data_IF_407252604259
#
_entry.id   IF_407252604259
#
_cell.length_a   1.000
_cell.length_b   1.000
_cell.length_c   1.000
_cell.angle_alpha   90.00
_cell.angle_beta   90.00
_cell.angle_gamma   90.00
#
_symmetry.space_group_name_H-M   'P 1'
#
loop_
_entity.id
_entity.type
_entity.pdbx_description
1 polymer ?
#
# COMPACT_ATOMS: atom_id res chain seq x y z
N UNK A 1 40.03 36.15 -43.36
CA UNK A 1 39.54 36.01 -42.20
C UNK A 1 38.24 35.00 -42.48
N UNK A 2 38.88 33.96 -42.84
CA UNK A 2 38.21 32.50 -43.47
C UNK A 2 37.96 31.03 -42.79
N UNK A 3 38.93 31.41 -41.33
CA UNK A 3 39.48 30.25 -41.18
C UNK A 3 38.81 29.62 -39.85
N UNK A 4 37.47 30.36 -39.48
CA UNK A 4 36.78 29.89 -37.82
C UNK A 4 35.38 29.52 -38.34
N UNK A 5 34.75 29.90 -39.35
CA UNK A 5 33.48 29.29 -40.15
C UNK A 5 33.92 27.96 -40.31
N UNK A 6 34.97 27.79 -41.01
CA UNK A 6 34.60 25.74 -41.26
C UNK A 6 34.92 25.14 -40.32
N UNK A 7 35.66 25.50 -39.13
CA UNK A 7 35.93 24.81 -37.74
C UNK A 7 34.31 24.56 -37.12
N UNK A 8 33.79 25.05 -36.90
CA UNK A 8 32.53 25.06 -35.98
C UNK A 8 31.60 24.59 -37.11
N UNK A 9 31.50 23.85 -38.25
CA UNK A 9 30.72 23.54 -39.13
C UNK A 9 31.45 21.56 -39.01
N UNK A 10 32.46 21.25 -39.18
CA UNK A 10 33.05 20.24 -38.83
C UNK A 10 32.30 19.77 -37.26
N UNK A 11 32.33 20.43 -36.11
CA UNK A 11 32.02 20.12 -34.93
C UNK A 11 30.38 19.61 -34.69
N UNK A 12 29.34 20.50 -36.06
CA UNK A 12 28.51 19.97 -35.96
C UNK A 12 27.61 18.94 -36.92
N UNK A 13 28.71 17.93 -37.27
CA UNK A 13 28.58 17.04 -38.44
C UNK A 13 28.98 15.61 -37.79
N UNK A 14 29.59 15.82 -36.31
CA UNK A 14 29.90 14.58 -35.86
C UNK A 14 28.69 14.07 -34.57
N UNK A 15 27.05 14.46 -34.76
CA UNK A 15 26.22 13.69 -33.70
C UNK A 15 25.33 13.18 -34.73
N UNK A 16 25.55 12.83 -35.82
CA UNK A 16 25.08 11.67 -36.26
C UNK A 16 25.27 10.37 -35.60
N UNK A 17 24.65 10.13 -34.81
CA UNK A 17 24.90 8.68 -34.01
C UNK A 17 23.95 7.95 -35.14
N UNK A 18 24.25 7.55 -35.96
CA UNK A 18 23.77 6.26 -37.01
C UNK A 18 24.41 4.97 -35.72
N UNK A 19 24.04 5.17 -34.78
CA UNK A 19 24.23 3.96 -33.79
C UNK A 19 23.38 2.37 -34.64
N UNK A 20 24.72 1.96 -35.66
CA UNK A 20 24.01 0.93 -35.74
C UNK A 20 23.47 -0.15 -34.71
N UNK A 21 22.67 -0.46 -34.63
CA UNK A 21 22.14 -0.86 -33.43
C UNK A 21 23.25 -2.32 -32.59
N UNK A 22 23.83 -2.84 -33.80
CA UNK A 22 24.94 -3.94 -33.22
C UNK A 22 25.95 -3.55 -32.90
N UNK A 23 26.73 -2.46 -33.05
CA UNK A 23 27.76 -1.42 -32.38
C UNK A 23 27.64 -1.14 -31.06
N UNK A 24 26.80 0.31 -31.12
CA UNK A 24 26.25 0.44 -29.91
C UNK A 24 26.16 -0.74 -28.28
N UNK A 25 25.82 -1.84 -28.62
CA UNK A 25 26.05 -2.91 -27.47
C UNK A 25 27.34 -3.33 -27.60
N UNK A 26 27.90 -2.84 -28.18
CA UNK A 26 29.48 -4.29 -28.15
C UNK A 26 30.32 -3.20 -27.51
N UNK A 27 30.53 -1.79 -27.30
CA UNK A 27 31.46 -1.34 -27.04
C UNK A 27 31.26 -0.81 -25.37
N UNK A 28 29.80 -0.72 -24.79
CA UNK A 28 29.33 -0.81 -23.58
C UNK A 28 29.49 -1.86 -22.65
N UNK A 29 29.01 -3.15 -23.58
CA UNK A 29 28.64 -4.50 -23.10
C UNK A 29 29.50 -5.42 -23.38
N UNK A 30 30.90 -5.41 -23.81
CA UNK A 30 31.80 -6.45 -23.50
C UNK A 30 32.92 -6.03 -22.77
N UNK A 31 32.71 -5.41 -22.14
CA UNK A 31 33.92 -4.66 -20.81
C UNK A 31 33.37 -5.43 -19.91
N UNK A 32 31.89 -5.63 -19.31
CA UNK A 32 31.65 -6.30 -18.25
C UNK A 32 31.35 -7.83 -18.65
N UNK A 33 31.30 -8.08 -19.68
CA UNK A 33 30.95 -9.68 -19.80
C UNK A 33 32.46 -10.18 -19.33
N UNK A 34 33.66 -9.92 -19.23
CA UNK A 34 34.78 -10.77 -19.29
C UNK A 34 35.00 -10.99 -17.78
N UNK A 35 34.54 -9.75 -16.77
CA UNK A 35 34.50 -10.11 -15.46
C UNK A 35 33.77 -10.80 -14.52
N UNK A 36 32.39 -11.05 -15.38
CA UNK A 36 31.32 -11.38 -14.76
C UNK A 36 31.61 -13.23 -14.77
N UNK A 37 33.00 -13.91 -15.63
CA UNK A 37 33.07 -14.95 -15.78
C UNK A 37 34.08 -15.76 -14.86
N UNK A 38 34.87 -14.39 -14.09
CA UNK A 38 35.94 -14.91 -13.39
C UNK A 38 35.15 -14.97 -11.83
N UNK A 39 33.98 -13.87 -11.68
CA UNK A 39 33.42 -13.27 -9.97
C UNK A 39 32.09 -14.88 -9.84
N UNK A 40 31.73 -15.73 -10.89
CA UNK A 40 31.33 -16.96 -10.98
C UNK A 40 32.12 -18.40 -10.28
N UNK A 41 32.41 -18.12 -9.05
CA UNK A 41 33.29 -19.06 -7.85
C UNK A 41 31.84 -19.73 -7.32
N UNK A 42 31.85 -21.01 -7.41
CA UNK A 42 30.59 -22.07 -6.87
C UNK A 42 30.56 -22.12 -5.68
N UNK A 43 29.50 -20.61 -5.21
CA UNK A 43 28.93 -20.87 -4.13
C UNK A 43 27.72 -21.03 -4.30
N UNK A 44 27.07 -21.03 -5.57
CA UNK A 44 25.32 -21.39 -5.79
C UNK A 44 25.67 -22.87 -5.12
N UNK A 45 26.43 -23.81 -5.36
CA UNK A 45 25.91 -25.43 -4.77
C UNK A 45 25.74 -25.46 -3.63
N UNK A 46 26.53 -24.42 -2.92
CA UNK A 46 26.39 -24.65 -1.54
C UNK A 46 24.96 -24.44 -1.34
N UNK A 47 24.61 -23.25 -1.79
CA UNK A 47 23.25 -22.43 -1.66
C UNK A 47 22.07 -23.07 -1.91
N UNK A 48 22.29 -23.59 -3.28
CA UNK A 48 21.12 -24.67 -3.29
C UNK A 48 21.34 -25.94 -2.66
N UNK A 49 22.06 -26.41 -2.08
CA UNK A 49 22.17 -27.83 -0.59
C UNK A 49 21.42 -27.14 0.28
N UNK A 50 21.65 -26.27 0.62
CA UNK A 50 20.78 -25.74 1.62
C UNK A 50 19.56 -25.04 1.88
N UNK A 51 19.23 -24.82 0.12
CA UNK A 51 17.52 -24.56 0.41
C UNK A 51 16.98 -26.10 0.02
N UNK A 52 17.51 -27.47 -0.93
CA UNK A 52 16.39 -28.13 -0.88
C UNK A 52 16.60 -28.47 0.67
N UNK A 53 17.53 -28.60 1.46
CA UNK A 53 17.29 -29.10 2.78
C UNK A 53 15.81 -28.30 3.65
N UNK A 54 16.30 -26.87 3.53
CA UNK A 54 15.17 -25.93 3.99
C UNK A 54 13.35 -26.69 3.49
N UNK A 55 13.86 -27.15 1.93
CA UNK A 55 12.58 -27.26 1.32
C UNK A 55 12.05 -28.86 1.67
N UNK A 56 13.02 -29.92 2.01
CA UNK A 56 12.60 -30.64 2.95
C UNK A 56 12.33 -30.53 4.46
N UNK A 57 12.56 -29.78 5.22
CA UNK A 57 12.67 -29.57 6.32
C UNK A 57 11.00 -29.12 6.12
N UNK A 58 11.10 -28.08 5.83
CA UNK A 58 9.45 -27.51 5.76
C UNK A 58 8.64 -28.72 5.14
N UNK A 59 8.46 -29.30 3.91
CA UNK A 59 8.19 -30.42 3.79
C UNK A 59 7.77 -31.49 4.90
N UNK A 60 8.32 -31.89 5.30
CA UNK A 60 8.24 -32.57 6.77
C UNK A 60 7.18 -32.01 7.54
N UNK A 61 7.63 -30.65 7.86
CA UNK A 61 6.78 -30.00 8.48
C UNK A 61 5.64 -29.42 8.38
N UNK A 62 5.41 -29.45 6.43
CA UNK A 62 3.82 -29.36 6.26
C UNK A 62 3.27 -31.30 6.43
N UNK A 63 3.66 -32.07 6.24
CA UNK A 63 3.22 -33.07 6.55
C UNK A 63 2.57 -33.52 7.65
N UNK A 64 3.25 -33.22 9.00
CA UNK A 64 3.01 -32.72 10.78
C UNK A 64 1.68 -31.82 10.54
N UNK A 65 1.97 -30.62 9.90
CA UNK A 65 0.79 -29.69 10.32
C UNK A 65 -0.57 -30.60 9.50
N UNK A 66 -0.61 -31.10 8.56
CA UNK A 66 -1.48 -31.56 7.41
C UNK A 66 -1.90 -32.84 8.16
N UNK A 67 -1.04 -33.53 9.19
CA UNK A 67 -1.55 -35.15 9.81
C UNK A 67 -2.26 -34.32 11.23
N UNK A 68 -1.75 -33.57 11.96
CA UNK A 68 -1.99 -33.31 13.49
C UNK A 68 -2.58 -31.88 13.27
N UNK A 69 -2.71 -30.55 12.72
CA UNK A 69 -3.04 -29.84 12.73
C UNK A 69 -4.12 -29.48 12.25
N UNK A 70 -5.04 -29.00 13.22
CA UNK A 70 -6.46 -28.42 12.85
C UNK A 70 -6.82 -27.28 12.48
N UNK A 71 -6.99 -27.39 10.78
CA UNK A 71 -6.85 -25.74 10.21
C UNK A 71 -8.11 -24.86 10.28
N UNK A 72 -9.14 -25.41 11.51
CA UNK A 72 -9.99 -24.51 12.14
C UNK A 72 -9.49 -23.63 13.29
N UNK A 73 -8.36 -23.82 13.48
CA UNK A 73 -7.62 -23.15 14.80
C UNK A 73 -7.37 -21.67 14.40
N UNK A 74 -7.63 -21.42 13.10
CA UNK A 74 -6.99 -20.00 12.40
C UNK A 74 -7.98 -19.01 12.44
N UNK A 75 -9.82 -19.46 12.02
CA UNK A 75 -10.54 -19.35 11.73
C UNK A 75 -11.91 -19.12 12.51
N UNK A 76 -12.06 -20.14 13.62
CA UNK A 76 -12.56 -20.86 14.71
C UNK A 76 -12.58 -20.42 15.98
N UNK A 77 -13.39 -19.44 17.01
CA UNK A 77 -12.93 -19.35 18.15
C UNK A 77 -12.63 -20.31 18.95
N UNK A 78 -11.61 -20.22 20.14
CA UNK A 78 -10.89 -21.36 21.01
C UNK A 78 -11.31 -20.29 22.35
N UNK A 79 -12.00 -21.41 23.22
CA UNK A 79 -12.26 -21.92 24.17
C UNK A 79 -10.79 -21.47 25.23
N UNK A 80 -10.71 -21.17 26.41
CA UNK A 80 -10.08 -21.01 27.49
C UNK A 80 -8.85 -21.86 27.81
N UNK A 81 -9.91 -23.44 27.57
CA UNK A 81 -9.58 -24.98 27.68
C UNK A 81 -8.88 -25.13 26.36
N UNK A 82 -8.41 -24.49 25.48
CA UNK A 82 -8.15 -24.85 24.00
C UNK A 82 -9.14 -25.81 23.33
N UNK A 83 -10.53 -25.66 23.49
CA UNK A 83 -11.37 -25.98 22.68
C UNK A 83 -11.80 -25.56 21.30
N UNK A 84 -12.22 -26.20 20.70
CA UNK A 84 -12.39 -25.11 19.03
C UNK A 84 -14.38 -25.31 19.26
N UNK A 85 -14.90 -23.92 19.21
CA UNK A 85 -15.80 -23.76 19.50
C UNK A 85 -16.95 -24.43 18.32
N UNK A 86 -17.87 -25.60 18.65
CA UNK A 86 -18.78 -25.77 17.19
C UNK A 86 -18.11 -27.03 17.02
N UNK A 87 -17.24 -27.37 17.09
CA UNK A 87 -16.56 -28.46 16.38
C UNK A 87 -16.00 -29.91 17.57
N UNK A 88 -15.41 -29.45 18.59
CA UNK A 88 -15.00 -30.39 19.19
C UNK A 88 -16.41 -30.91 20.15
N UNK A 89 -16.02 -32.51 20.76
CA UNK A 89 -17.50 -32.79 21.07
C UNK A 89 -18.15 -32.72 22.28
N UNK A 90 -17.39 -31.71 22.98
CA UNK A 90 -18.02 -30.64 24.39
C UNK A 90 -18.41 -30.34 23.94
N UNK A 91 -18.68 -29.37 23.25
CA UNK A 91 -18.66 -27.43 22.09
C UNK A 91 -19.15 -27.66 21.24
N UNK A 92 -19.55 -28.92 20.43
CA UNK A 92 -20.02 -29.34 19.10
C UNK A 92 -21.45 -28.23 18.76
N UNK A 93 -22.20 -27.92 19.89
CA UNK A 93 -23.63 -27.29 19.60
C UNK A 93 -23.58 -25.69 20.42
N UNK A 94 -22.47 -25.56 20.55
CA UNK A 94 -21.79 -23.87 20.74
C UNK A 94 -20.76 -23.35 19.93
N UNK A 95 -21.20 -22.97 18.76
CA UNK A 95 -20.17 -22.53 17.62
C UNK A 95 -19.65 -20.85 17.68
N UNK A 96 -20.46 -20.40 18.62
CA UNK A 96 -20.04 -18.71 19.06
C UNK A 96 -18.69 -18.23 19.68
N UNK A 97 -17.91 -17.46 19.86
CA UNK A 97 -17.17 -17.31 20.75
C UNK A 97 -17.96 -15.93 21.92
N UNK A 98 -17.47 -16.17 22.81
CA UNK A 98 -18.01 -15.00 23.26
C UNK A 98 -16.96 -14.60 25.01
N UNK A 99 -16.63 -13.45 24.82
CA UNK A 99 -15.49 -12.77 26.08
C UNK A 99 -16.28 -12.23 27.07
N UNK A 100 -16.43 -12.95 28.61
CA UNK A 100 -17.28 -12.48 29.88
C UNK A 100 -16.72 -11.58 30.69
N UNK A 101 -15.20 -11.39 30.70
CA UNK A 101 -14.75 -10.34 30.84
C UNK A 101 -14.19 -9.65 29.58
N UNK A 102 -14.55 -8.54 29.43
CA UNK A 102 -14.25 -7.08 28.24
C UNK A 102 -12.28 -6.78 28.22
N UNK A 103 -12.30 -7.00 29.58
CA UNK A 103 -11.02 -6.94 29.86
C UNK A 103 -9.50 -7.62 29.05
N UNK A 104 -10.23 -9.10 29.53
CA UNK A 104 -9.34 -10.06 29.04
C UNK A 104 -9.55 -10.94 27.67
N UNK A 105 -8.25 -11.32 27.38
CA UNK A 105 -8.69 -12.64 25.95
C UNK A 105 -8.95 -13.69 26.15
N UNK A 106 -10.01 -14.24 27.26
CA UNK A 106 -10.70 -15.25 27.65
C UNK A 106 -12.09 -15.47 26.99
N UNK A 107 -12.26 -16.38 26.15
CA UNK A 107 -13.22 -16.88 25.42
C UNK A 107 -13.74 -18.19 26.05
N UNK A 108 -15.21 -17.84 25.37
CA UNK A 108 -15.95 -18.97 26.04
C UNK A 108 -16.90 -19.83 24.82
N UNK A 109 -17.31 -20.83 24.53
CA UNK A 109 -17.75 -21.20 23.96
C UNK A 109 -19.62 -20.89 23.91
N UNK A 110 -20.40 -20.55 23.11
CA UNK A 110 -21.54 -20.16 23.79
C UNK A 110 -22.40 -20.44 22.09
N UNK A 111 -23.63 -21.37 22.34
CA UNK A 111 -24.68 -21.70 21.94
C UNK A 111 -25.27 -20.23 20.90
N UNK A 112 -25.96 -19.70 21.92
CA UNK A 112 -26.48 -18.43 21.66
C UNK A 112 -26.00 -16.67 21.90
N UNK A 113 -25.64 -15.83 21.43
CA UNK A 113 -25.30 -14.61 22.18
C UNK A 113 -26.07 -14.20 23.53
N UNK A 114 -25.69 -14.01 24.25
CA UNK A 114 -26.37 -13.36 25.68
C UNK A 114 -27.02 -12.13 25.24
N UNK A 115 -28.34 -11.84 25.23
CA UNK A 115 -28.97 -10.62 25.14
C UNK A 115 -28.89 -9.43 26.60
N UNK A 116 -28.75 -10.16 27.50
CA UNK A 116 -29.21 -9.10 28.81
C UNK A 116 -28.28 -9.70 29.60
N UNK A 117 -28.05 -9.11 30.70
CA UNK A 117 -27.29 -9.15 31.81
C UNK A 117 -27.73 -10.64 32.87
N UNK A 118 -29.02 -11.10 32.55
CA UNK A 118 -29.47 -11.90 33.00
C UNK A 118 -29.76 -13.36 32.56
N UNK A 119 -28.53 -13.21 31.09
CA UNK A 119 -28.92 -14.71 30.48
C UNK A 119 -27.69 -15.75 31.03
N UNK A 120 -27.30 -15.63 32.40
CA UNK A 120 -26.20 -16.35 32.39
C UNK A 120 -25.23 -16.13 33.36
N UNK A 121 -24.58 -16.61 34.00
CA UNK A 121 -23.01 -16.09 34.79
C UNK A 121 -22.01 -17.35 34.33
N UNK A 122 -20.88 -17.12 34.33
CA UNK A 122 -19.63 -17.70 33.84
C UNK A 122 -18.81 -17.47 34.43
N UNK A 123 -18.30 -18.47 35.04
CA UNK A 123 -17.29 -19.00 35.82
C UNK A 123 -15.58 -19.28 35.05
N UNK A 124 -14.44 -18.02 35.26
CA UNK A 124 -13.24 -17.82 34.82
C UNK A 124 -12.66 -18.03 35.69
N UNK A 125 -11.56 -18.44 35.44
CA UNK A 125 -10.25 -18.14 36.42
C UNK A 125 -9.79 -16.49 36.01
N UNK A 126 -9.46 -16.20 37.01
CA UNK A 126 -8.54 -14.73 36.76
C UNK A 126 -7.22 -14.93 36.62
N UNK A 127 -7.10 -15.04 35.09
CA UNK A 127 -5.59 -15.23 34.55
C UNK A 127 -5.07 -17.13 34.63
N UNK A 128 -3.98 -17.86 34.16
CA UNK A 128 -3.21 -18.51 34.23
C UNK A 128 -3.24 -19.17 35.14
N UNK A 129 -3.63 -18.91 36.41
CA UNK A 129 -3.07 -19.33 37.73
C UNK A 129 -4.31 -19.04 38.85
N UNK A 130 -5.74 -18.44 38.25
CA UNK A 130 -6.52 -17.63 38.82
C UNK A 130 -7.70 -18.38 39.69
N UNK A 131 -8.23 -17.86 40.67
CA UNK A 131 -9.47 -18.53 41.34
C UNK A 131 -10.54 -18.04 40.56
N UNK A 132 -11.63 -19.16 40.35
CA UNK A 132 -12.49 -18.90 39.65
C UNK A 132 -13.73 -17.94 39.94
N UNK A 133 -13.89 -17.09 39.26
CA UNK A 133 -14.85 -15.75 39.75
C UNK A 133 -15.69 -16.27 38.28
N UNK A 134 -17.11 -15.85 39.64
CA UNK A 134 -18.16 -15.90 38.64
C UNK A 134 -18.77 -14.74 38.03
N UNK A 135 -18.49 -14.17 36.37
CA UNK A 135 -19.22 -13.18 36.24
C UNK A 135 -20.69 -13.20 35.81
N UNK A 136 -21.60 -11.68 35.53
CA UNK A 136 -22.52 -11.92 34.60
C UNK A 136 -22.21 -11.61 33.51
N UNK A 137 -23.16 -12.39 32.69
CA UNK A 137 -23.41 -12.06 31.47
C UNK A 137 -23.51 -10.48 31.04
N UNK A 138 -23.23 -10.00 29.99
CA UNK A 138 -23.44 -8.00 29.20
C UNK A 138 -24.18 -8.79 28.02
N UNK A 139 -24.81 -7.76 27.58
CA UNK A 139 -25.58 -7.88 26.03
C UNK A 139 -24.53 -7.66 24.62
N UNK A 140 -24.25 -8.59 24.08
CA UNK A 140 -23.70 -8.78 22.89
C UNK A 140 -24.83 -9.45 21.61
N UNK A 141 -24.23 -8.95 20.67
CA UNK A 141 -25.13 -9.38 19.78
C UNK A 141 -23.78 -10.68 18.20
N UNK A 142 -24.42 -11.08 17.73
CA UNK A 142 -23.58 -11.93 16.72
C UNK A 142 -23.41 -11.44 15.19
N UNK A 143 -22.22 -10.50 15.28
CA UNK A 143 -21.39 -9.64 14.33
C UNK A 143 -20.12 -10.66 13.57
N UNK A 144 -20.66 -11.23 12.67
CA UNK A 144 -19.88 -11.76 11.55
C UNK A 144 -19.81 -13.51 11.80
N UNK A 145 -20.89 -13.76 12.41
CA UNK A 145 -21.28 -15.30 12.21
C UNK A 145 -20.41 -16.07 13.36
N UNK A 146 -19.50 -15.62 14.21
CA UNK A 146 -18.35 -16.22 15.14
C UNK A 146 -18.17 -15.78 16.39
N UNK A 147 -18.30 -14.29 16.42
CA UNK A 147 -18.08 -14.08 17.68
C UNK A 147 -19.05 -13.16 18.31
N UNK A 148 -19.22 -12.87 19.69
CA UNK A 148 -20.44 -12.50 20.00
C UNK A 148 -19.62 -10.87 20.35
N UNK A 149 -20.18 -9.82 19.97
CA UNK A 149 -19.68 -8.92 20.14
C UNK A 149 -20.09 -7.61 20.98
N UNK A 150 -20.14 -6.50 21.97
CA UNK A 150 -21.15 -5.63 23.28
C UNK A 150 -21.90 -4.97 22.32
N UNK A 151 -23.13 -4.71 22.49
CA UNK A 151 -23.95 -3.35 22.38
C UNK A 151 -23.65 -2.49 22.80
N UNK A 152 -22.98 -1.97 23.97
CA UNK A 152 -22.35 -0.77 24.20
C UNK A 152 -21.63 -0.40 23.54
N UNK A 153 -21.24 1.38 22.94
CA UNK A 153 -20.72 1.58 22.73
C UNK A 153 -19.41 2.44 23.13
N UNK A 154 -19.45 2.43 24.87
CA UNK A 154 -18.93 2.44 25.58
C UNK A 154 -17.79 1.46 25.79
N UNK A 155 -18.31 0.35 26.38
CA UNK A 155 -17.63 -0.57 26.55
C UNK A 155 -16.96 -1.16 25.59
N UNK A 156 -17.54 -1.15 24.01
CA UNK A 156 -16.74 -1.31 22.76
C UNK A 156 -15.43 -1.03 22.66
N UNK A 157 -15.53 0.93 22.98
CA UNK A 157 -14.37 1.92 22.73
C UNK A 157 -13.04 1.12 24.14
N UNK A 158 -13.75 0.99 24.82
CA UNK A 158 -13.25 0.60 26.05
C UNK A 158 -11.87 -1.01 25.83
N UNK A 159 -12.96 -2.25 25.24
CA UNK A 159 -12.19 -3.03 24.17
C UNK A 159 -10.96 -2.62 23.63
N UNK A 160 -11.78 -1.73 22.26
CA UNK A 160 -11.10 -1.16 21.78
C UNK A 160 -9.28 -1.08 22.12
N UNK A 161 -9.33 -0.22 22.67
CA UNK A 161 -8.51 0.68 23.28
C UNK A 161 -7.47 -0.27 24.66
N UNK A 162 -7.76 -1.61 24.69
CA UNK A 162 -7.04 -2.13 25.95
C UNK A 162 -6.16 -3.64 24.89
N UNK A 163 -5.95 -3.30 23.63
CA UNK A 163 -5.18 -4.27 22.98
C UNK A 163 -5.97 -5.47 21.80
N UNK A 164 -7.06 -5.37 22.41
CA UNK A 164 -7.57 -6.60 21.75
C UNK A 164 -8.33 -6.66 20.26
N UNK A 165 -8.59 -5.85 20.15
CA UNK A 165 -9.46 -5.13 18.09
C UNK A 165 -8.16 -5.19 17.62
N UNK A 166 -6.94 -4.95 17.63
CA UNK A 166 -5.53 -5.17 16.70
C UNK A 166 -5.96 -6.17 15.98
N UNK A 167 -5.49 -7.27 17.50
CA UNK A 167 -5.64 -8.91 17.08
C UNK A 167 -7.43 -9.28 16.78
N UNK A 168 -8.24 -9.06 17.00
CA UNK A 168 -9.53 -9.36 16.03
C UNK A 168 -9.80 -8.69 14.81
N UNK A 169 -9.65 -7.30 14.68
CA UNK A 169 -9.46 -6.90 13.56
C UNK A 169 -8.74 -7.71 12.41
N UNK A 170 -7.16 -8.10 13.05
CA UNK A 170 -6.10 -8.75 12.60
C UNK A 170 -7.23 -9.91 11.92
N UNK A 171 -7.36 -10.84 13.08
CA UNK A 171 -8.50 -12.58 12.42
C UNK A 171 -9.79 -11.67 11.84
N UNK A 172 -10.21 -11.09 11.61
CA UNK A 172 -11.02 -10.87 10.82
C UNK A 172 -10.76 -10.13 9.30
N UNK A 173 -9.62 -9.19 9.34
CA UNK A 173 -8.96 -9.06 8.11
C UNK A 173 -7.90 -10.54 7.59
N UNK A 174 -7.81 -11.51 8.34
CA UNK A 174 -7.59 -12.93 8.15
C UNK A 174 -8.45 -13.63 7.55
N UNK A 175 -9.92 -13.40 8.32
CA UNK A 175 -10.88 -14.31 7.75
C UNK A 175 -11.57 -12.95 5.67
N UNK A 176 -11.19 -12.05 5.73
CA UNK A 176 -11.19 -11.52 4.50
C UNK A 176 -10.11 -11.86 3.27
N UNK A 177 -8.63 -12.35 3.93
CA UNK A 177 -7.20 -12.44 3.31
C UNK A 177 -7.06 -14.08 3.16
N UNK A 178 -8.13 -15.26 4.12
CA UNK A 178 -8.28 -15.89 3.57
C UNK A 178 -9.76 -16.69 2.62
N UNK A 179 -10.33 -15.73 2.68
CA UNK A 179 -11.62 -15.97 1.25
C UNK A 179 -10.86 -15.77 0.34
N UNK A 180 -11.13 -16.58 -0.88
CA UNK A 180 -10.71 -16.82 -1.68
C UNK A 180 -10.99 -15.53 -2.77
N UNK A 181 -12.18 -14.93 -2.84
CA UNK A 181 -12.79 -14.20 -3.01
C UNK A 181 -12.12 -12.74 -3.30
N UNK A 182 -11.41 -12.61 -1.52
CA UNK A 182 -10.92 -11.11 -1.13
C UNK A 182 -9.67 -11.27 -1.69
N UNK A 183 -8.73 -12.08 -1.64
CA UNK A 183 -7.70 -12.28 -2.93
C UNK A 183 -7.53 -11.60 -4.02
N UNK A 184 -8.59 -12.08 -4.55
CA UNK A 184 -8.64 -11.69 -5.73
C UNK A 184 -9.15 -10.30 -6.46
N UNK A 185 -9.79 -9.76 -5.49
CA UNK A 185 -10.20 -8.29 -5.56
C UNK A 185 -9.17 -7.63 -5.22
N UNK A 186 -8.15 -7.69 -4.36
CA UNK A 186 -6.90 -7.61 -3.67
C UNK A 186 -5.85 -7.43 -4.59
N UNK A 187 -5.83 -8.49 -5.42
CA UNK A 187 -4.94 -8.54 -6.90
C UNK A 187 -5.42 -7.91 -8.00
N UNK A 188 -6.78 -7.66 -8.27
CA UNK A 188 -7.85 -6.90 -9.57
C UNK A 188 -7.45 -5.51 -9.42
N UNK A 189 -7.83 -5.15 -8.19
CA UNK A 189 -7.79 -3.78 -7.83
C UNK A 189 -6.52 -2.97 -8.18
N UNK A 190 -5.19 -3.12 -7.84
CA UNK A 190 -4.21 -2.45 -8.00
C UNK A 190 -3.34 -2.92 -9.51
N UNK A 191 -4.24 -3.86 -10.44
CA UNK A 191 -3.67 -4.03 -11.40
C UNK A 191 -4.75 -3.04 -12.10
N UNK A 192 -5.90 -3.32 -11.84
CA UNK A 192 -7.10 -1.92 -13.15
C UNK A 192 -6.36 -0.85 -12.62
N UNK A 193 -6.24 -0.32 -11.66
CA UNK A 193 -5.56 1.00 -11.66
C UNK A 193 -4.32 1.45 -11.86
N UNK A 194 -3.58 0.62 -11.63
CA UNK A 194 -2.00 0.48 -12.35
C UNK A 194 -2.20 0.93 -13.92
N UNK A 195 -3.26 -0.22 -14.81
CA UNK A 195 -3.68 -0.23 -16.22
C UNK A 195 -4.05 1.36 -16.24
N UNK A 196 -5.60 1.68 -15.55
CA UNK A 196 -5.60 2.90 -15.92
C UNK A 196 -4.72 4.25 -15.81
N UNK A 197 -3.66 4.20 -14.96
CA UNK A 197 -2.84 5.00 -14.81
C UNK A 197 -1.91 4.83 -15.72
N UNK A 198 -1.48 3.97 -16.64
CA UNK A 198 -0.56 3.96 -17.35
C UNK A 198 -1.45 4.72 -18.39
N UNK A 199 -2.61 3.96 -18.53
CA UNK A 199 -3.54 4.90 -20.25
C UNK A 199 -3.36 6.19 -20.02
N UNK A 200 -3.89 6.89 -18.56
CA UNK A 200 -3.90 8.75 -18.01
C UNK A 200 -2.57 8.65 -18.74
N UNK A 201 -1.75 8.11 -17.96
CA UNK A 201 -0.18 9.44 -18.46
C UNK A 201 -0.05 8.84 -20.12
N UNK A 202 -0.80 8.17 -20.72
CA UNK A 202 -0.20 7.85 -22.54
C UNK A 202 -0.73 9.00 -23.04
N UNK A 203 -1.96 9.55 -22.54
CA UNK A 203 -3.25 10.80 -23.08
C UNK A 203 -2.65 12.28 -22.46
N UNK A 204 -3.22 12.27 -21.42
CA UNK A 204 -3.19 12.88 -20.36
C UNK A 204 -2.34 13.97 -20.27
N UNK A 205 -0.09 14.09 -19.89
CA UNK A 205 0.16 14.57 -19.27
C UNK A 205 0.23 16.31 -19.96
N UNK A 206 0.10 16.08 -21.32
CA UNK A 206 0.57 17.80 -21.70
C UNK A 206 -0.56 18.24 -21.73
N UNK A 207 -1.93 17.98 -21.83
CA UNK A 207 -3.20 18.26 -21.76
C UNK A 207 -2.95 18.87 -20.25
N UNK A 208 -3.26 18.00 -19.61
CA UNK A 208 -3.10 18.28 -17.41
C UNK A 208 -1.95 19.02 -16.99
N UNK A 209 -0.42 19.37 -17.69
CA UNK A 209 0.45 20.22 -17.61
C UNK A 209 -0.35 21.40 -17.88
N UNK A 210 -0.11 21.42 -19.37
CA UNK A 210 -0.57 23.07 -20.06
C UNK A 210 -2.09 23.29 -19.61
N UNK A 211 -3.10 22.75 -18.90
CA UNK A 211 -4.29 23.28 -17.87
C UNK A 211 -3.93 23.57 -16.62
N UNK A 212 -3.21 22.92 -15.84
CA UNK A 212 -2.62 23.06 -14.36
C UNK A 212 -1.82 24.56 -14.55
N UNK A 213 -0.73 24.62 -15.54
CA UNK A 213 0.51 26.36 -15.76
C UNK A 213 -0.81 27.18 -16.07
N UNK A 214 -1.75 27.25 -17.21
CA UNK A 214 -2.55 28.47 -17.36
C UNK A 214 -3.58 28.03 -16.19
N UNK A 215 -3.94 27.50 -15.29
CA UNK A 215 -4.97 27.97 -13.59
C UNK A 215 -4.37 28.76 -13.01
N UNK A 216 -3.27 28.04 -12.77
CA UNK A 216 -2.00 28.76 -12.10
C UNK A 216 -1.74 30.20 -12.36
N UNK A 217 -1.62 30.38 -13.61
CA UNK A 217 -1.11 32.34 -14.42
C UNK A 217 -2.61 32.41 -13.86
N UNK A 218 -3.41 32.49 -14.64
CA UNK A 218 -4.88 32.99 -14.43
C UNK A 218 -5.16 33.16 -13.30
N UNK A 219 -4.93 32.44 -12.15
CA UNK A 219 -5.32 32.58 -10.65
C UNK A 219 -4.36 33.72 -10.29
N UNK A 220 -3.42 34.16 -10.61
CA UNK A 220 -2.37 34.69 -10.16
C UNK A 220 -2.54 36.12 -10.86
N UNK A 221 -3.21 36.73 -12.11
CA UNK A 221 -3.68 37.39 -12.60
C UNK A 221 -4.71 38.13 -11.68
N UNK A 222 -5.62 36.65 -11.31
CA UNK A 222 -7.16 37.02 -10.77
C UNK A 222 -6.88 37.78 -9.44
N UNK A 223 -5.51 37.01 -8.73
CA UNK A 223 -5.55 38.12 -7.11
C UNK A 223 -4.84 39.23 -7.87
N UNK A 224 -3.85 39.36 -8.57
CA UNK A 224 -4.00 40.89 -9.16
C UNK A 224 -4.95 42.19 -9.23
N UNK A 225 -6.12 41.08 -10.02
CA UNK A 225 -7.19 42.29 -10.17
C UNK A 225 -7.85 42.57 -9.03
N UNK A 226 -7.99 41.46 -7.95
CA UNK A 226 -8.97 41.83 -6.92
C UNK A 226 -7.98 42.57 -5.92
N UNK A 227 -6.54 42.81 -5.81
CA UNK A 227 -5.65 43.86 -5.75
C UNK A 227 -5.81 45.24 -6.07
N UNK A 228 -5.96 45.62 -6.78
CA UNK A 228 -6.42 46.75 -7.97
C UNK A 228 -7.92 47.30 -7.07
N UNK A 229 -8.90 46.43 -7.17
CA UNK A 229 -10.10 46.56 -6.59
C UNK A 229 -10.15 46.51 -5.46
N UNK A 230 -9.25 46.32 -4.40
CA UNK A 230 -9.34 46.21 -2.63
C UNK A 230 -8.03 47.62 -2.49
N UNK A 231 -7.48 47.91 -3.40
CA UNK A 231 -6.64 49.68 -2.90
C UNK A 231 -7.27 50.14 -3.70
N UNK A 232 -8.09 50.39 -4.15
CA UNK A 232 -9.03 51.85 -5.03
C UNK A 232 -9.90 52.05 -3.59
N UNK A 233 -10.68 50.79 -3.11
CA UNK A 233 -11.84 50.83 -1.97
C UNK A 233 -10.81 51.44 -1.05
N UNK A 234 -9.97 50.88 -0.21
CA UNK A 234 -8.88 51.33 1.00
C UNK A 234 -8.72 52.34 1.03
N UNK A 235 -7.89 53.26 -0.40
CA UNK A 235 -7.50 54.60 -0.35
C UNK A 235 -8.88 55.42 -0.26
N UNK A 236 -10.07 55.20 -0.40
CA UNK A 236 -10.97 55.78 -0.12
C UNK A 236 -11.87 55.82 0.99
N UNK A 237 -10.98 55.22 2.06
CA UNK A 237 -11.42 55.56 3.84
C UNK A 237 -10.32 56.35 4.05
N UNK A 238 -10.50 57.47 4.90
CA UNK A 238 -8.98 58.11 5.41
C UNK A 238 -8.74 57.65 6.95
N UNK A 239 -9.63 57.31 6.96
CA UNK A 239 -9.15 56.45 8.67
C UNK A 239 -7.92 54.71 8.40
N UNK A 240 -8.11 54.68 7.32
CA UNK A 240 -7.46 53.21 6.77
C UNK A 240 -6.18 53.61 6.66
N UNK A 241 -5.63 55.01 5.57
CA UNK A 241 -4.79 55.65 5.75
C UNK A 241 -3.87 56.12 6.37
N UNK A 242 -4.44 56.29 7.87
CA UNK A 242 -3.92 56.84 9.19
C UNK A 242 -3.10 55.63 9.57
N UNK A 243 -4.27 54.49 9.40
CA UNK A 243 -3.43 53.60 11.05
C UNK A 243 -2.26 52.83 9.85
N UNK A 244 -2.75 52.41 8.63
CA UNK A 244 -1.70 51.21 7.93
C UNK A 244 -1.17 51.77 6.59
N UNK A 245 -0.10 52.89 6.88
CA UNK A 245 0.73 53.49 5.66
C UNK A 245 1.26 52.59 5.05
N UNK A 246 1.99 51.77 5.98
CA UNK A 246 3.15 50.51 5.28
C UNK A 246 3.01 49.34 4.38
N UNK A 247 1.42 49.13 5.02
CA UNK A 247 0.70 48.25 4.12
C UNK A 247 0.29 48.76 2.52
N UNK A 248 -0.12 50.05 2.86
CA UNK A 248 -0.15 50.92 1.27
C UNK A 248 0.80 50.87 0.88
N UNK A 249 1.82 51.30 1.07
CA UNK A 249 2.92 51.60 0.69
C UNK A 249 3.51 49.82 -0.31
N UNK A 250 3.44 48.59 0.67
CA UNK A 250 3.78 47.27 0.26
C UNK A 250 3.17 46.90 -1.01
N UNK A 251 2.27 47.28 -1.08
CA UNK A 251 0.42 46.79 -1.73
C UNK A 251 0.83 46.85 -3.26
N UNK A 252 1.39 48.20 -3.87
CA UNK A 252 2.03 48.01 -5.29
C UNK A 252 2.72 47.05 -5.82
N UNK A 253 3.73 47.10 -4.96
CA UNK A 253 4.84 45.84 -5.33
C UNK A 253 3.98 44.41 -5.12
N UNK A 254 3.71 43.76 -4.05
CA UNK A 254 3.22 42.75 -3.96
C UNK A 254 1.77 42.60 -5.12
N UNK A 255 1.21 43.77 -5.78
CA UNK A 255 0.59 43.56 -7.26
C UNK A 255 1.14 43.16 -8.30
N UNK A 256 2.36 44.42 -8.48
CA UNK A 256 3.19 43.97 -9.99
C UNK A 256 3.58 42.47 -9.16
N UNK A 257 4.39 42.13 -8.52
CA UNK A 257 5.15 40.76 -8.58
C UNK A 257 3.97 39.68 -8.93
N UNK A 258 2.61 39.86 -8.38
CA UNK A 258 1.56 38.90 -9.08
C UNK A 258 1.47 38.60 -10.54
N UNK A 259 1.21 39.85 -11.26
CA UNK A 259 1.35 40.21 -12.50
C UNK A 259 2.65 39.82 -13.34
N UNK A 260 3.64 40.16 -12.78
CA UNK A 260 5.11 39.56 -13.04
C UNK A 260 5.26 38.11 -13.33
N UNK A 261 4.76 37.55 -12.25
CA UNK A 261 4.96 36.37 -11.74
C UNK A 261 4.02 35.28 -12.92
N UNK A 262 2.79 36.01 -13.18
CA UNK A 262 1.76 35.20 -14.01
C UNK A 262 2.15 35.08 -15.53
N UNK A 263 2.79 36.34 -16.22
CA UNK A 263 3.48 36.57 -16.98
C UNK A 263 4.86 35.78 -17.40
N UNK A 264 5.69 35.55 -16.75
CA UNK A 264 6.77 34.60 -16.54
C UNK A 264 6.17 33.00 -16.32
N UNK A 265 4.90 32.82 -15.81
CA UNK A 265 4.46 31.43 -15.93
C UNK A 265 4.24 31.23 -17.36
N UNK A 266 3.21 32.07 -18.37
CA UNK A 266 3.03 31.86 -19.52
C UNK A 266 4.40 31.99 -20.53
N UNK A 267 5.30 32.94 -20.09
CA UNK A 267 6.53 32.85 -20.94
C UNK A 267 7.03 31.62 -20.67
N UNK A 268 7.47 30.58 -19.71
CA UNK A 268 8.04 29.52 -19.23
C UNK A 268 6.78 28.64 -20.10
N UNK A 269 5.49 28.61 -19.33
CA UNK A 269 4.89 27.67 -20.54
C UNK A 269 4.90 27.55 -22.09
N UNK A 270 5.09 28.60 -22.61
CA UNK A 270 5.02 28.84 -24.14
C UNK A 270 6.61 28.31 -24.09
N UNK A 271 7.76 28.67 -23.67
CA UNK A 271 9.17 27.95 -23.81
C UNK A 271 9.21 26.80 -23.93
N UNK A 272 8.58 25.71 -22.73
CA UNK A 272 8.81 24.50 -22.40
C UNK A 272 7.82 23.71 -22.93
N UNK A 273 6.62 24.35 -23.68
CA UNK A 273 5.67 23.41 -24.42
C UNK A 273 6.06 22.04 -25.41
N UNK A 274 6.96 22.74 -26.99
CA UNK A 274 8.12 22.25 -27.33
C UNK A 274 8.85 21.23 -26.97
N UNK A 275 9.12 21.18 -25.30
CA UNK A 275 10.35 20.62 -24.83
C UNK A 275 9.31 19.28 -23.72
N UNK A 276 8.28 19.81 -23.56
CA UNK A 276 7.19 19.28 -23.03
C UNK A 276 6.52 17.47 -23.99
N UNK A 277 6.40 18.40 -25.41
CA UNK A 277 5.49 17.76 -26.47
C UNK A 277 7.16 16.81 -27.16
N UNK A 278 8.43 17.22 -27.06
CA UNK A 278 9.24 15.77 -27.50
C UNK A 278 9.46 14.75 -26.14
N UNK A 279 9.57 15.70 -25.09
CA UNK A 279 9.82 14.31 -23.91
C UNK A 279 8.57 13.42 -24.12
N UNK A 280 7.35 14.31 -24.04
CA UNK A 280 6.10 13.04 -24.29
C UNK A 280 5.98 12.42 -25.64
N UNK A 281 6.72 12.66 -26.47
CA UNK A 281 6.86 11.57 -27.37
C UNK A 281 7.62 10.35 -27.34
N UNK A 282 9.00 10.99 -26.40
CA UNK A 282 10.12 10.08 -26.38
C UNK A 282 9.37 9.27 -25.24
N UNK A 283 8.68 9.42 -24.05
CA UNK A 283 8.03 8.87 -23.15
C UNK A 283 6.79 7.68 -23.58
N UNK A 284 6.00 8.34 -24.60
CA UNK A 284 5.32 7.62 -25.33
C UNK A 284 5.48 6.05 -26.43
N UNK A 285 6.68 6.54 -27.09
CA UNK A 285 8.21 5.50 -27.65
C UNK A 285 8.75 4.03 -26.73
N UNK A 286 9.05 4.86 -25.15
CA UNK A 286 9.04 3.81 -24.10
C UNK A 286 7.96 3.22 -23.56
N UNK A 287 6.92 3.73 -23.41
CA UNK A 287 5.77 3.25 -23.35
C UNK A 287 5.33 1.83 -24.17
N UNK A 288 5.49 2.47 -25.85
CA UNK A 288 5.26 1.38 -26.65
C UNK A 288 5.92 0.31 -26.75
N UNK A 289 7.64 0.53 -26.41
CA UNK A 289 8.22 -0.47 -26.25
C UNK A 289 8.13 -1.27 -25.12
N UNK A 290 7.22 -1.01 -23.84
CA UNK A 290 6.80 -1.78 -23.10
C UNK A 290 5.72 -2.76 -23.60
N UNK A 291 4.83 -2.70 -24.35
CA UNK A 291 4.04 -3.09 -25.18
C UNK A 291 4.58 -4.38 -25.72
N UNK A 292 5.96 -4.44 -26.45
CA UNK A 292 6.40 -5.24 -27.51
C UNK A 292 6.33 -6.62 -27.17
N UNK A 293 5.81 -7.52 -27.59
CA UNK A 293 5.42 -8.20 -27.42
C UNK A 293 6.97 -9.38 -26.09
N UNK A 294 8.08 -9.64 -26.90
CA UNK A 294 9.04 -9.67 -26.03
C UNK A 294 9.31 -9.47 -24.64
N UNK A 295 8.82 -7.72 -24.62
CA UNK A 295 9.00 -6.95 -23.92
C UNK A 295 7.93 -7.80 -22.38
N UNK A 296 6.60 -7.54 -22.92
CA UNK A 296 5.46 -7.76 -22.51
C UNK A 296 5.52 -9.06 -21.60
N UNK A 297 6.18 -10.24 -22.57
CA UNK A 297 6.32 -11.68 -21.98
C UNK A 297 7.31 -11.60 -21.01
N UNK A 298 8.13 -10.78 -20.64
CA UNK A 298 9.11 -10.58 -19.95
C UNK A 298 8.65 -10.14 -18.69
N UNK A 299 7.84 -9.19 -18.85
CA UNK A 299 7.06 -8.28 -17.66
C UNK A 299 6.44 -9.27 -16.95
N UNK A 300 5.56 -10.03 -17.67
CA UNK A 300 4.27 -11.32 -17.37
C UNK A 300 5.12 -12.14 -17.03
N UNK A 301 6.18 -12.82 -16.83
CA UNK A 301 7.06 -14.05 -16.22
C UNK A 301 7.43 -13.67 -15.31
N UNK A 302 8.49 -12.22 -15.25
CA UNK A 302 8.43 -11.82 -13.47
C UNK A 302 7.41 -11.46 -12.87
N UNK A 303 6.10 -10.81 -13.45
CA UNK A 303 5.14 -10.99 -12.40
C UNK A 303 4.44 -12.35 -12.40
N UNK A 304 4.27 -13.57 -13.02
CA UNK A 304 4.38 -14.40 -12.53
C UNK A 304 5.21 -15.09 -11.09
N UNK A 305 6.15 -14.80 -11.58
CA UNK A 305 7.33 -15.20 -11.02
C UNK A 305 7.11 -14.67 -9.30
N UNK A 306 6.87 -13.65 -9.48
CA UNK A 306 6.90 -12.63 -8.20
C UNK A 306 5.53 -13.67 -7.75
N UNK A 307 3.94 -13.38 -8.21
CA UNK A 307 3.35 -13.79 -7.83
C UNK A 307 3.46 -15.61 -6.86
N UNK A 308 4.16 -16.56 -8.09
CA UNK A 308 4.30 -17.64 -7.15
C UNK A 308 5.31 -17.49 -6.10
N UNK A 309 6.59 -16.80 -6.21
CA UNK A 309 7.03 -16.27 -4.95
C UNK A 309 6.62 -15.40 -3.80
N UNK A 310 5.59 -14.87 -3.75
CA UNK A 310 4.56 -14.42 -2.42
C UNK A 310 3.94 -15.55 -2.28
N UNK A 311 3.17 -16.36 -3.09
CA UNK A 311 2.65 -17.58 -2.64
C UNK A 311 2.77 -18.85 -2.29
N UNK A 312 4.48 -18.89 -2.18
CA UNK A 312 5.03 -19.62 -1.45
C UNK A 312 5.54 -18.66 -0.12
N UNK A 313 5.84 -17.39 -0.03
CA UNK A 313 5.97 -17.02 1.31
C UNK A 313 4.52 -17.19 1.86
N UNK A 314 3.96 -16.96 1.62
CA UNK A 314 2.58 -16.79 2.33
C UNK A 314 2.17 -18.38 2.82
N UNK A 315 2.39 -19.23 1.66
CA UNK A 315 2.10 -20.38 1.93
C UNK A 315 3.16 -21.05 3.23
N UNK A 316 4.03 -20.55 3.12
CA UNK A 316 5.09 -21.06 4.10
C UNK A 316 5.11 -20.46 5.84
N UNK A 317 4.66 -18.97 5.26
CA UNK A 317 4.07 -18.23 6.81
C UNK A 317 2.77 -19.07 7.18
N UNK A 318 1.85 -19.68 6.49
CA UNK A 318 0.58 -19.90 6.97
C UNK A 318 0.80 -21.44 7.57
N UNK A 319 1.84 -22.27 7.47
CA UNK A 319 2.32 -23.23 8.17
C UNK A 319 3.19 -23.11 9.01
N UNK A 320 3.98 -22.35 9.35
CA UNK A 320 4.75 -21.38 10.53
C UNK A 320 4.13 -21.12 11.44
N UNK A 321 2.30 -20.35 10.99
CA UNK A 321 1.65 -20.23 12.49
C UNK A 321 0.69 -21.44 12.60
N UNK A 322 0.87 -22.29 11.72
CA UNK A 322 0.12 -23.63 11.87
C UNK A 322 1.09 -24.19 12.97
N UNK A 323 2.51 -24.74 12.73
CA UNK A 323 3.51 -25.26 13.70
C UNK A 323 3.58 -24.26 15.07
N UNK A 324 3.72 -23.29 15.04
CA UNK A 324 3.19 -22.30 16.63
C UNK A 324 2.29 -22.73 17.47
N UNK A 325 1.06 -22.58 16.60
CA UNK A 325 -0.18 -23.00 17.49
C UNK A 325 -0.04 -24.49 17.86
N UNK A 326 0.72 -25.41 17.44
CA UNK A 326 1.25 -26.59 17.86
C UNK A 326 2.28 -26.45 18.61
N UNK A 327 3.25 -25.89 18.72
CA UNK A 327 4.00 -25.73 19.81
C UNK A 327 4.16 -24.89 21.16
N UNK A 328 2.92 -24.46 21.37
CA UNK A 328 2.26 -23.44 22.44
C UNK A 328 1.84 -23.99 23.47
N UNK A 329 1.93 -25.47 24.08
CA UNK A 329 1.14 -25.61 25.05
C UNK A 329 0.89 -24.28 25.80
N UNK A 330 -0.49 -24.30 25.98
CA UNK A 330 -1.09 -23.39 27.15
C UNK A 330 -0.41 -23.49 27.99
N UNK A 331 -0.42 -22.87 28.96
CA UNK A 331 0.45 -22.94 30.23
C UNK A 331 -0.64 -21.88 30.85
#
# INVERSE_FOLDING_TARGET
MTTRAAARQAVRSQYFFVANDEEAFSVFGRQEVQDINTIRQVTDVGYLVFFLLVVLVMAKLDADAVSKGNVLRLSEPIDFQGRLCGYDDEVKDKPLGYHPNPFNDMVICVSACPQTATDGTFTLPDGPMGKEHTRPAYPTDNIYGQLCLPLDLELARLIISVKSVQTEMYKALGVIFTSSHGILVVLAVPFVTSFIYLIALYYIPTAATTLAFSITAVTLALVGVLMDLDLSVMKGIDLFKETHPLMLMAFPYFRTCCYLSSFLFFLVLGATISAMVRAHAVFRECVAAIFDPNVLVTVFTSVALSVIRIGFILYVCRRLALLMSIVEPYQ
#
